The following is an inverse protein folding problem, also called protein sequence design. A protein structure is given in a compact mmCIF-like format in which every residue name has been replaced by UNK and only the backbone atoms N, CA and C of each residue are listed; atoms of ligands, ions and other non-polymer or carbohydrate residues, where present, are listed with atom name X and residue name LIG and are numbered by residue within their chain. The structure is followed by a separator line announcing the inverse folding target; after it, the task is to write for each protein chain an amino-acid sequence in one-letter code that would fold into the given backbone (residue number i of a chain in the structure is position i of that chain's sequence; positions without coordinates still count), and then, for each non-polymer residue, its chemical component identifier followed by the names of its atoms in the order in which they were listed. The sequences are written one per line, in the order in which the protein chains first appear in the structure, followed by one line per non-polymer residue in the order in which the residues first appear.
data_IF_703917762536
#
_entry.id   IF_703917762536
#
_cell.length_a   1.000
_cell.length_b   1.000
_cell.length_c   1.000
_cell.angle_alpha   90.00
_cell.angle_beta   90.00
_cell.angle_gamma   90.00
#
_symmetry.space_group_name_H-M   'P 1'
#
loop_
_entity.id
_entity.type
_entity.pdbx_description
1 polymer ?
#
# COMPACT_ATOMS: atom_id res chain seq x y z
N UNK A 1 2.63 1.49 -36.83
CA UNK A 1 2.71 1.48 -35.33
C UNK A 1 3.93 2.45 -34.69
N UNK A 2 3.63 3.03 -33.38
CA UNK A 2 4.90 3.83 -32.86
C UNK A 2 5.24 2.83 -32.00
N UNK A 3 6.87 2.82 -32.26
CA UNK A 3 7.44 1.88 -31.34
C UNK A 3 8.02 2.65 -30.04
N UNK A 4 6.93 1.49 -28.71
CA UNK A 4 7.60 2.63 -27.51
C UNK A 4 9.13 2.28 -26.90
N UNK A 5 9.76 3.30 -26.18
CA UNK A 5 10.52 2.91 -25.05
C UNK A 5 11.21 1.23 -25.29
N UNK A 6 12.57 1.97 -24.91
CA UNK A 6 13.58 0.61 -25.54
C UNK A 6 14.05 -0.15 -24.16
N UNK A 7 13.33 -0.68 -23.60
CA UNK A 7 13.86 -1.32 -22.15
C UNK A 7 15.32 -2.25 -22.51
N UNK A 8 16.35 -1.96 -21.72
CA UNK A 8 17.75 -2.76 -21.63
C UNK A 8 17.31 -3.89 -20.73
N UNK A 9 17.77 -4.85 -20.72
CA UNK A 9 17.55 -5.90 -19.43
C UNK A 9 19.36 -5.55 -19.23
N UNK A 10 19.86 -5.42 -18.13
CA UNK A 10 20.85 -6.57 -17.57
C UNK A 10 21.46 -7.72 -17.16
N UNK A 11 20.43 -8.68 -17.73
CA UNK A 11 20.95 -10.47 -17.94
C UNK A 11 19.93 -10.89 -18.86
N UNK A 12 20.60 -11.86 -19.33
CA UNK A 12 19.56 -12.41 -20.60
C UNK A 12 18.55 -13.06 -20.18
N UNK A 13 17.62 -11.98 -20.51
CA UNK A 13 16.29 -13.11 -20.20
C UNK A 13 15.75 -13.71 -21.40
N UNK A 14 14.95 -14.82 -20.87
CA UNK A 14 14.22 -16.11 -21.64
C UNK A 14 13.42 -15.17 -23.19
N UNK A 15 13.63 -15.37 -23.79
CA UNK A 15 12.84 -14.47 -25.28
C UNK A 15 11.45 -14.48 -24.68
N UNK A 16 10.47 -15.78 -24.83
CA UNK A 16 9.53 -16.66 -24.88
C UNK A 16 8.31 -15.43 -24.21
N UNK A 17 8.45 -15.51 -22.65
CA UNK A 17 7.72 -14.68 -21.86
C UNK A 17 7.10 -12.79 -22.76
N UNK A 18 8.66 -12.38 -22.90
CA UNK A 18 8.31 -10.83 -23.80
C UNK A 18 7.77 -10.90 -25.18
N UNK A 19 8.25 -12.06 -26.02
CA UNK A 19 7.70 -11.68 -27.01
C UNK A 19 6.14 -12.30 -27.11
N UNK A 20 5.48 -12.84 -26.09
CA UNK A 20 3.81 -12.93 -25.74
C UNK A 20 3.17 -11.93 -25.13
N UNK A 21 4.12 -10.66 -24.61
CA UNK A 21 3.88 -9.94 -24.49
C UNK A 21 3.30 -8.52 -25.54
N UNK A 22 4.42 -8.55 -25.92
CA UNK A 22 4.47 -8.03 -27.37
C UNK A 22 3.47 -8.06 -28.36
N UNK A 23 2.83 -9.38 -28.42
CA UNK A 23 1.57 -9.94 -29.08
C UNK A 23 2.31 -10.19 -30.79
N UNK A 24 3.54 -10.92 -30.49
CA UNK A 24 4.29 -10.78 -31.84
C UNK A 24 3.97 -12.20 -32.09
N UNK A 25 3.07 -12.37 -33.31
CA UNK A 25 2.99 -13.67 -33.73
C UNK A 25 3.54 -15.01 -33.95
N UNK A 26 3.47 -15.95 -33.56
CA UNK A 26 3.84 -17.02 -33.38
C UNK A 26 3.39 -18.23 -34.94
N UNK A 27 4.30 -18.78 -35.44
CA UNK A 27 6.21 -19.01 -34.86
C UNK A 27 7.26 -18.04 -35.27
N UNK A 28 7.96 -17.49 -34.85
CA UNK A 28 8.79 -16.57 -34.78
C UNK A 28 9.79 -17.81 -36.07
N UNK A 29 10.21 -17.11 -36.99
CA UNK A 29 11.14 -17.49 -38.18
C UNK A 29 12.81 -17.48 -37.67
N UNK A 30 12.69 -15.95 -37.56
CA UNK A 30 14.13 -15.36 -36.35
C UNK A 30 13.81 -14.41 -35.50
N UNK A 31 14.72 -14.26 -34.63
CA UNK A 31 15.05 -13.14 -34.08
C UNK A 31 16.66 -13.51 -33.63
N UNK A 32 16.88 -11.89 -33.91
CA UNK A 32 18.57 -11.95 -34.19
C UNK A 32 18.38 -10.34 -32.50
N UNK A 33 18.95 -10.61 -31.65
CA UNK A 33 19.64 -9.77 -30.68
C UNK A 33 21.13 -8.88 -30.94
N UNK A 34 20.65 -7.61 -31.41
CA UNK A 34 22.03 -6.96 -31.68
C UNK A 34 22.20 -6.27 -30.35
N UNK A 35 23.38 -5.60 -30.05
CA UNK A 35 23.88 -4.68 -28.60
C UNK A 35 23.19 -3.36 -29.59
N UNK A 36 23.01 -2.83 -28.44
CA UNK A 36 22.43 -1.39 -28.35
C UNK A 36 22.83 -0.45 -29.50
N UNK A 37 24.08 -0.54 -29.20
CA UNK A 37 25.46 0.40 -30.07
C UNK A 37 24.75 -0.06 -31.80
N UNK A 38 24.41 -0.90 -32.17
CA UNK A 38 23.74 -1.29 -33.31
C UNK A 38 22.64 -0.69 -33.45
N UNK A 39 21.82 0.01 -32.98
CA UNK A 39 20.83 0.67 -33.24
C UNK A 39 20.89 1.91 -33.98
N UNK A 40 21.59 3.14 -34.12
CA UNK A 40 22.31 3.59 -34.40
C UNK A 40 22.25 3.73 -36.25
N UNK A 41 22.90 2.32 -36.42
CA UNK A 41 23.03 2.02 -37.88
C UNK A 41 21.87 1.32 -38.88
N UNK A 42 21.04 1.19 -38.00
CA UNK A 42 19.89 0.48 -38.38
C UNK A 42 18.35 1.67 -38.35
N UNK A 43 18.62 2.30 -37.99
CA UNK A 43 17.58 3.83 -37.92
C UNK A 43 17.62 4.41 -39.44
N UNK A 44 18.93 4.37 -40.25
CA UNK A 44 18.56 5.04 -41.26
C UNK A 44 18.34 4.33 -42.34
N UNK A 45 17.74 2.83 -42.11
CA UNK A 45 17.53 1.82 -43.28
C UNK A 45 15.55 1.87 -42.85
N UNK A 46 15.15 2.61 -42.05
CA UNK A 46 14.17 2.66 -41.50
C UNK A 46 12.71 3.85 -42.25
N UNK A 47 11.57 3.39 -43.04
CA UNK A 47 11.22 4.24 -44.07
C UNK A 47 11.04 5.85 -43.06
N UNK A 48 11.24 6.66 -43.58
CA UNK A 48 10.79 8.41 -42.64
C UNK A 48 9.51 8.98 -43.55
N UNK A 49 8.97 8.95 -42.63
CA UNK A 49 7.39 9.93 -42.61
C UNK A 49 6.58 9.55 -43.36
N UNK A 50 5.16 9.31 -43.04
CA UNK A 50 3.93 10.00 -43.85
C UNK A 50 3.42 11.09 -43.82
N UNK A 51 3.52 11.86 -45.53
CA UNK A 51 3.00 13.39 -45.20
C UNK A 51 1.87 13.32 -44.03
N UNK A 52 1.43 14.58 -43.81
CA UNK A 52 -0.28 14.60 -43.19
C UNK A 52 -1.33 14.89 -44.14
N UNK A 53 -2.38 14.11 -44.22
CA UNK A 53 -3.54 14.68 -44.98
C UNK A 53 -4.48 15.80 -43.99
N UNK A 54 -4.54 16.65 -44.86
CA UNK A 54 -5.21 18.19 -44.65
C UNK A 54 -6.50 17.86 -43.95
N UNK A 55 -7.60 18.77 -43.24
CA UNK A 55 -8.46 18.42 -42.49
C UNK A 55 -9.92 18.02 -43.05
N UNK A 56 -10.41 16.59 -42.77
CA UNK A 56 -11.86 16.51 -42.96
C UNK A 56 -12.67 16.73 -41.73
N UNK A 57 -13.44 17.90 -42.08
CA UNK A 57 -14.83 18.03 -41.02
C UNK A 57 -15.73 16.46 -41.03
N UNK A 58 -15.94 16.24 -39.85
CA UNK A 58 -16.43 15.18 -39.36
C UNK A 58 -16.56 15.69 -38.05
N UNK A 59 -17.89 15.30 -37.34
CA UNK A 59 -18.50 16.21 -35.53
C UNK A 59 -17.84 15.25 -34.54
N UNK A 60 -17.46 16.06 -33.97
CA UNK A 60 -16.55 15.50 -32.49
C UNK A 60 -17.60 14.44 -31.78
N UNK A 61 -16.84 13.46 -31.90
CA UNK A 61 -17.73 12.11 -30.54
C UNK A 61 -17.13 13.19 -29.32
N UNK A 62 -17.36 13.56 -28.54
CA UNK A 62 -18.03 13.47 -26.62
C UNK A 62 -17.87 12.45 -26.27
N UNK A 63 -16.71 12.53 -25.26
CA UNK A 63 -16.48 11.46 -23.82
C UNK A 63 -15.09 11.17 -24.19
N UNK A 64 -13.93 11.27 -23.46
CA UNK A 64 -12.88 10.90 -22.75
C UNK A 64 -13.75 9.44 -22.24
N UNK A 65 -13.92 8.11 -22.12
CA UNK A 65 -14.17 7.08 -21.10
C UNK A 65 -14.08 8.01 -19.52
N UNK A 66 -14.34 8.27 -18.54
CA UNK A 66 -14.34 8.70 -17.26
C UNK A 66 -13.52 7.75 -16.59
N UNK A 67 -12.18 8.16 -16.49
CA UNK A 67 -10.95 7.46 -15.93
C UNK A 67 -11.67 7.65 -14.19
N UNK A 68 -11.27 6.61 -13.80
CA UNK A 68 -11.50 6.57 -12.30
C UNK A 68 -10.22 7.00 -11.44
N UNK A 69 -10.87 8.13 -10.66
CA UNK A 69 -10.46 9.34 -9.71
C UNK A 69 -10.14 8.69 -8.31
N UNK A 70 -8.95 8.77 -7.82
CA UNK A 70 -9.15 8.29 -6.26
C UNK A 70 -10.08 9.35 -5.59
N UNK A 71 -10.20 10.41 -5.48
CA UNK A 71 -12.00 10.38 -5.10
C UNK A 71 -13.04 9.82 -5.31
N UNK A 72 -13.18 9.01 -6.22
CA UNK A 72 -14.78 8.38 -6.94
C UNK A 72 -14.25 6.91 -6.73
N UNK A 73 -12.75 6.51 -6.54
CA UNK A 73 -12.47 5.20 -5.42
C UNK A 73 -13.04 5.27 -4.34
N UNK A 74 -12.63 6.19 -3.37
CA UNK A 74 -12.67 6.45 -1.86
C UNK A 74 -14.63 6.86 -1.75
N UNK A 75 -15.36 7.40 -2.81
CA UNK A 75 -16.76 7.56 -3.04
C UNK A 75 -17.02 6.15 -2.75
N UNK A 76 -17.24 5.16 -3.89
CA UNK A 76 -17.53 3.77 -4.25
C UNK A 76 -17.05 3.09 -2.96
N UNK A 77 -15.87 3.43 -2.31
CA UNK A 77 -15.81 2.25 -1.21
C UNK A 77 -16.18 2.29 -0.03
N UNK A 78 -17.22 3.66 0.05
CA UNK A 78 -17.97 4.08 1.49
C UNK A 78 -19.14 3.86 1.43
N UNK A 79 -19.56 3.67 -0.12
CA UNK A 79 -20.98 3.40 -0.43
C UNK A 79 -21.03 2.33 -1.19
N UNK A 80 -20.75 1.23 -0.25
CA UNK A 80 -20.96 0.08 -1.06
C UNK A 80 -22.55 -0.56 -1.04
N UNK A 81 -22.76 -1.43 -1.79
CA UNK A 81 -24.44 -2.14 -1.75
C UNK A 81 -24.19 -3.30 -0.68
N UNK A 82 -24.51 -3.22 0.55
CA UNK A 82 -24.32 -3.89 1.96
C UNK A 82 -25.54 -4.53 1.71
N UNK A 83 -25.75 -6.07 2.08
CA UNK A 83 -26.92 -6.70 2.97
C UNK A 83 -27.09 -5.72 4.38
N UNK A 84 -28.21 -5.91 4.62
CA UNK A 84 -28.59 -5.53 6.06
C UNK A 84 -29.29 -6.30 6.43
N UNK A 85 -28.83 -6.90 7.96
CA UNK A 85 -30.01 -7.74 8.51
C UNK A 85 -31.18 -7.08 9.24
N UNK A 86 -32.46 -7.61 8.83
CA UNK A 86 -33.57 -6.70 9.14
C UNK A 86 -34.01 -6.59 10.75
N UNK A 87 -34.08 -5.27 10.78
CA UNK A 87 -33.97 -4.35 11.79
C UNK A 87 -32.49 -3.93 12.68
N UNK A 88 -31.42 -3.96 12.32
CA UNK A 88 -30.06 -4.16 12.26
C UNK A 88 -29.96 -2.68 11.39
N UNK A 89 -29.34 -1.41 11.86
CA UNK A 89 -28.65 -0.27 11.33
C UNK A 89 -27.13 -0.38 10.77
N UNK A 90 -26.45 -1.56 11.02
CA UNK A 90 -25.20 -1.97 10.39
C UNK A 90 -25.32 -2.62 9.27
N UNK A 91 -24.61 -1.97 8.46
CA UNK A 91 -24.29 -2.97 6.89
C UNK A 91 -23.30 -4.01 7.66
N UNK A 92 -23.36 -5.63 6.56
CA UNK A 92 -22.73 -6.58 6.76
C UNK A 92 -21.46 -6.18 6.49
N UNK A 93 -20.50 -6.92 7.31
CA UNK A 93 -18.73 -6.24 6.83
C UNK A 93 -18.52 -7.26 5.70
N UNK A 94 -19.02 -8.27 5.18
CA UNK A 94 -18.70 -9.41 4.23
C UNK A 94 -17.73 -8.99 3.13
N UNK A 95 -18.12 -7.55 2.29
CA UNK A 95 -17.87 -6.95 1.31
C UNK A 95 -16.38 -6.05 2.01
N UNK A 96 -16.80 -5.23 2.71
CA UNK A 96 -15.58 -4.42 3.29
C UNK A 96 -14.66 -5.21 4.00
N UNK A 97 -14.92 -6.65 4.13
CA UNK A 97 -13.37 -7.33 4.53
C UNK A 97 -13.18 -7.93 3.50
N UNK A 98 -13.65 -8.30 2.20
CA UNK A 98 -12.99 -9.12 1.23
C UNK A 98 -12.03 -7.45 0.38
N UNK A 99 -12.93 -6.28 0.45
CA UNK A 99 -12.14 -5.29 -0.31
C UNK A 99 -10.68 -4.89 1.06
N UNK A 100 -10.91 -4.73 1.98
CA UNK A 100 -9.85 -5.04 2.91
C UNK A 100 -8.21 -5.96 2.53
N UNK A 101 -9.00 -7.40 2.43
CA UNK A 101 -8.00 -8.39 2.18
C UNK A 101 -7.93 -7.89 0.65
N UNK A 102 -8.20 -7.65 -0.30
CA UNK A 102 -7.86 -7.50 -1.49
C UNK A 102 -6.78 -6.12 -1.29
N UNK A 103 -6.77 -5.25 -0.95
CA UNK A 103 -5.79 -3.88 -0.48
C UNK A 103 -4.86 -4.53 -0.20
N UNK A 104 -4.53 -5.24 1.05
CA UNK A 104 -3.38 -5.74 1.50
C UNK A 104 -2.55 -6.76 0.44
N UNK A 105 -3.45 -7.48 -0.26
CA UNK A 105 -2.86 -7.72 -1.57
C UNK A 105 -2.08 -7.01 -2.74
N UNK A 106 -2.25 -5.81 -3.02
CA UNK A 106 -1.49 -4.77 -3.62
C UNK A 106 -0.94 -4.05 -2.88
N UNK A 107 -0.81 -4.22 -1.47
CA UNK A 107 0.41 -3.62 -0.25
C UNK A 107 1.72 -3.97 -0.59
N UNK A 108 1.33 -5.83 -0.47
CA UNK A 108 1.79 -6.56 -0.45
C UNK A 108 2.82 -6.96 -1.73
N UNK A 109 2.21 -6.14 -3.29
CA UNK A 109 2.56 -6.34 -4.37
C UNK A 109 2.23 -8.13 -5.07
N UNK A 110 1.53 -8.55 -4.16
CA UNK A 110 0.38 -9.68 -4.57
C UNK A 110 -0.15 -9.44 -6.14
N UNK A 111 -0.64 -10.54 -6.65
CA UNK A 111 -1.61 -10.57 -7.79
C UNK A 111 -3.27 -10.21 -7.61
N UNK A 112 -3.43 -8.94 -8.13
CA UNK A 112 -4.77 -8.43 -7.71
C UNK A 112 -5.59 -10.00 -7.74
N UNK A 113 -5.36 -10.32 -9.15
CA UNK A 113 -6.85 -11.20 -9.44
C UNK A 113 -6.45 -12.68 -8.44
N UNK A 114 -7.33 -13.36 -7.88
CA UNK A 114 -7.29 -14.51 -6.92
C UNK A 114 -8.02 -15.59 -7.18
N UNK A 115 -7.78 -16.94 -7.25
CA UNK A 115 -8.72 -17.79 -8.16
C UNK A 115 -9.69 -18.07 -6.53
N UNK A 116 -11.16 -18.94 -7.02
CA UNK A 116 -12.08 -18.61 -5.46
C UNK A 116 -11.33 -19.51 -4.93
N UNK A 117 -10.86 -20.71 -5.09
CA UNK A 117 -10.13 -21.88 -3.75
C UNK A 117 -9.38 -20.85 -2.67
N UNK A 118 -8.63 -19.94 -3.42
CA UNK A 118 -7.83 -19.06 -2.33
C UNK A 118 -7.81 -18.33 -1.51
N UNK A 119 -9.32 -17.39 -2.03
CA UNK A 119 -9.93 -16.50 -2.05
C UNK A 119 -10.64 -16.68 -0.32
N UNK A 120 -11.39 -18.10 -0.77
CA UNK A 120 -12.89 -18.66 0.15
C UNK A 120 -11.61 -19.08 1.11
N UNK A 121 -10.36 -19.97 1.35
CA UNK A 121 -9.40 -20.06 2.30
C UNK A 121 -8.93 -18.91 3.06
N UNK A 122 -8.72 -17.40 2.74
CA UNK A 122 -8.02 -16.21 3.23
C UNK A 122 -8.99 -15.60 3.90
N UNK A 123 -10.41 -15.84 3.18
CA UNK A 123 -11.38 -14.43 3.29
C UNK A 123 -12.36 -15.17 4.33
N UNK A 124 -12.78 -16.39 4.49
CA UNK A 124 -13.56 -17.19 5.26
C UNK A 124 -12.93 -17.21 6.82
N UNK A 125 -11.74 -17.50 7.60
CA UNK A 125 -11.49 -16.75 8.35
C UNK A 125 -11.73 -15.14 8.82
N UNK A 126 -11.55 -14.78 7.98
CA UNK A 126 -11.78 -13.10 8.64
C UNK A 126 -13.20 -13.27 8.58
N UNK A 127 -14.25 -13.38 7.75
CA UNK A 127 -15.53 -13.30 8.77
C UNK A 127 -15.90 -13.66 9.35
N UNK A 128 -15.44 -15.05 9.66
CA UNK A 128 -16.10 -15.97 10.81
C UNK A 128 -15.63 -14.85 12.36
N UNK A 129 -14.20 -14.10 12.38
CA UNK A 129 -13.92 -13.18 13.07
C UNK A 129 -14.38 -11.99 13.15
N UNK A 130 -14.01 -11.63 11.76
CA UNK A 130 -14.48 -10.15 12.14
C UNK A 130 -16.04 -9.68 12.16
N UNK A 131 -17.09 -10.86 11.42
CA UNK A 131 -18.63 -10.71 10.60
C UNK A 131 -19.26 -9.79 11.87
N UNK A 132 -20.44 -9.82 11.37
CA UNK A 132 -21.51 -9.06 12.17
C UNK A 132 -21.67 -10.06 13.06
N UNK A 133 -22.02 -10.40 14.57
CA UNK A 133 -22.48 -11.40 16.16
C UNK A 133 -23.77 -12.19 14.78
N UNK A 134 -23.73 -13.56 15.03
CA UNK A 134 -24.80 -14.17 14.63
C UNK A 134 -24.45 -14.24 12.76
N UNK A 135 -24.03 -13.67 12.29
CA UNK A 135 -23.90 -13.63 10.62
C UNK A 135 -23.35 -15.00 9.80
N UNK A 136 -23.76 -15.91 8.74
CA UNK A 136 -22.95 -16.90 8.32
C UNK A 136 -21.99 -16.69 7.77
N UNK A 137 -20.82 -17.38 7.53
CA UNK A 137 -19.86 -17.14 7.08
C UNK A 137 -20.01 -17.81 5.63
N UNK A 138 -19.82 -16.80 4.69
CA UNK A 138 -20.41 -17.02 3.17
C UNK A 138 -19.62 -16.13 2.25
N UNK A 139 -18.34 -16.99 2.15
CA UNK A 139 -17.37 -16.21 0.90
C UNK A 139 -17.38 -16.22 -0.41
N UNK A 140 -18.71 -16.69 -0.59
CA UNK A 140 -19.25 -16.83 -2.30
C UNK A 140 -19.90 -15.17 -2.17
N UNK A 141 -20.74 -15.14 -1.34
CA UNK A 141 -21.61 -13.39 -1.59
C UNK A 141 -20.34 -12.52 -1.76
N UNK A 142 -19.69 -12.01 -0.93
CA UNK A 142 -18.53 -10.98 -1.39
C UNK A 142 -18.29 -11.27 -2.98
N UNK A 143 -17.11 -12.11 -2.92
CA UNK A 143 -16.41 -12.61 -4.28
C UNK A 143 -17.66 -12.36 -5.43
N UNK A 144 -18.72 -12.65 -5.49
CA UNK A 144 -19.70 -12.67 -6.41
C UNK A 144 -20.69 -10.84 -6.75
N UNK A 145 -20.77 -10.54 -5.23
CA UNK A 145 -21.93 -9.37 -5.88
C UNK A 145 -20.91 -7.78 -5.21
N UNK A 146 -19.55 -8.22 -5.09
CA UNK A 146 -18.48 -6.70 -5.33
C UNK A 146 -18.50 -6.33 -6.38
N UNK A 147 -19.06 -7.35 -7.79
CA UNK A 147 -19.16 -7.23 -8.79
C UNK A 147 -20.05 -5.73 -9.43
N UNK A 148 -20.89 -5.21 -8.54
CA UNK A 148 -21.86 -4.32 -8.61
C UNK A 148 -21.19 -2.83 -8.02
N UNK A 149 -20.06 -2.81 -7.58
CA UNK A 149 -19.72 -1.58 -6.88
C UNK A 149 -19.08 -0.54 -7.97
N UNK A 150 -18.58 -1.60 -8.93
CA UNK A 150 -17.56 -1.61 -10.23
C UNK A 150 -16.02 -1.69 -9.02
N UNK A 151 -15.63 -1.87 -8.20
CA UNK A 151 -14.39 -2.17 -7.72
C UNK A 151 -13.56 -3.56 -7.91
N UNK A 152 -14.29 -4.07 -9.08
CA UNK A 152 -14.31 -5.59 -8.32
C UNK A 152 -14.54 -6.57 -9.79
N UNK A 153 -13.82 -7.48 -10.33
CA UNK A 153 -14.20 -8.03 -11.65
C UNK A 153 -13.86 -9.79 -10.75
N UNK A 154 -14.57 -10.51 -12.16
CA UNK A 154 -14.86 -11.72 -12.07
C UNK A 154 -14.29 -12.19 -13.50
N UNK A 155 -13.76 -13.22 -13.57
CA UNK A 155 -13.61 -13.62 -14.62
C UNK A 155 -13.73 -15.45 -14.49
N UNK A 156 -13.70 -16.41 -15.75
CA UNK A 156 -14.10 -17.23 -15.73
C UNK A 156 -15.23 -17.99 -15.49
N UNK A 157 -16.49 -16.75 -15.32
CA UNK A 157 -17.94 -17.18 -15.18
C UNK A 157 -18.45 -16.13 -15.85
N UNK A 158 -19.92 -16.33 -16.60
CA UNK A 158 -20.46 -15.71 -17.48
C UNK A 158 -21.45 -14.92 -16.32
N UNK A 159 -22.31 -14.01 -16.51
CA UNK A 159 -22.97 -13.38 -15.55
C UNK A 159 -24.72 -13.85 -16.12
N UNK A 160 -24.76 -14.74 -15.21
CA UNK A 160 -26.40 -15.74 -15.75
C UNK A 160 -27.17 -14.61 -14.92
N UNK A 161 -28.53 -14.26 -16.00
CA UNK A 161 -29.16 -13.06 -15.76
C UNK A 161 -30.66 -13.46 -14.91
N UNK A 162 -29.94 -13.78 -13.68
CA UNK A 162 -30.82 -14.79 -12.60
C UNK A 162 -30.34 -14.53 -11.36
N UNK A 163 -29.20 -15.22 -10.99
CA UNK A 163 -29.17 -15.19 -9.44
C UNK A 163 -27.29 -15.50 -9.39
N UNK A 164 -26.72 -15.22 -8.14
CA UNK A 164 -25.87 -14.84 -7.49
C UNK A 164 -25.29 -16.77 -7.79
N UNK A 165 -24.30 -17.21 -8.31
CA UNK A 165 -23.72 -18.92 -7.84
C UNK A 165 -23.84 -19.10 -6.84
N UNK A 166 -24.22 -20.43 -6.48
CA UNK A 166 -23.68 -21.13 -5.62
C UNK A 166 -22.20 -21.79 -5.37
N UNK A 167 -22.09 -21.96 -3.92
CA UNK A 167 -20.60 -22.33 -4.18
C UNK A 167 -20.11 -23.67 -4.89
N UNK A 168 -21.00 -24.69 -4.78
CA UNK A 168 -20.89 -25.73 -6.14
C UNK A 168 -20.63 -25.42 -7.66
N UNK A 169 -20.96 -23.97 -7.99
CA UNK A 169 -20.55 -23.68 -9.12
C UNK A 169 -19.39 -23.51 -9.36
N UNK A 170 -18.95 -22.05 -8.20
CA UNK A 170 -17.68 -21.82 -8.23
C UNK A 170 -16.43 -22.44 -7.77
N UNK A 171 -17.30 -24.03 -7.05
CA UNK A 171 -16.25 -24.94 -6.70
C UNK A 171 -15.56 -25.70 -8.12
N UNK A 172 -16.61 -25.68 -9.26
CA UNK A 172 -16.72 -26.18 -10.30
C UNK A 172 -15.62 -25.71 -11.28
N UNK A 173 -15.84 -24.16 -11.37
CA UNK A 173 -15.67 -23.28 -12.79
C UNK A 173 -14.36 -22.53 -12.12
N UNK A 174 -13.71 -22.63 -10.74
CA UNK A 174 -12.55 -21.79 -10.01
C UNK A 174 -12.12 -20.90 -10.69
N UNK A 175 -13.66 -19.39 -10.75
CA UNK A 175 -13.12 -18.61 -11.40
C UNK A 175 -12.10 -17.69 -10.86
N UNK A 176 -11.63 -16.75 -11.40
CA UNK A 176 -10.29 -15.67 -10.49
C UNK A 176 -11.50 -14.10 -10.16
N UNK A 177 -11.05 -13.63 -9.01
CA UNK A 177 -11.62 -12.66 -9.10
C UNK A 177 -10.79 -11.65 -7.98
N UNK A 178 -11.03 -10.05 -7.94
CA UNK A 178 -10.20 -8.72 -7.51
C UNK A 178 -10.76 -7.70 -7.60
N UNK A 179 -9.87 -6.78 -7.30
CA UNK A 179 -9.87 -5.40 -7.22
C UNK A 179 -10.14 -5.16 -8.94
N UNK A 180 -10.83 -3.96 -9.85
CA UNK A 180 -10.68 -3.96 -10.54
C UNK A 180 -9.11 -3.44 -11.41
N UNK A 181 -8.57 -3.42 -12.55
CA UNK A 181 -7.71 -3.07 -12.76
C UNK A 181 -7.49 -1.52 -12.57
N UNK A 182 -8.55 -0.32 -12.92
CA UNK A 182 -7.95 0.75 -12.41
C UNK A 182 -8.26 1.26 -10.81
N UNK A 183 -8.59 0.45 -10.11
CA UNK A 183 -9.18 0.57 -8.64
C UNK A 183 -7.65 0.00 -7.98
N UNK A 184 -7.14 -1.16 -8.71
CA UNK A 184 -5.55 -1.82 -7.96
C UNK A 184 -4.38 -0.45 -8.55
N UNK A 185 -4.71 -0.28 -9.95
CA UNK A 185 -3.34 0.46 -10.24
C UNK A 185 -3.30 1.92 -9.01
N UNK A 186 -4.78 2.99 -9.05
CA UNK A 186 -4.62 4.01 -8.32
C UNK A 186 -4.63 3.64 -5.98
N UNK A 187 -4.84 2.20 -6.28
CA UNK A 187 -4.26 2.09 -4.61
C UNK A 187 -2.52 1.39 -4.82
N UNK A 188 -2.12 1.24 -6.08
CA UNK A 188 -0.41 1.28 -5.53
C UNK A 188 0.67 2.73 -5.35
N UNK A 189 -0.33 3.67 -5.25
CA UNK A 189 0.06 4.65 -4.71
C UNK A 189 -0.31 4.58 -3.13
N UNK A 190 0.52 4.85 -2.13
CA UNK A 190 0.61 4.54 -0.61
C UNK A 190 -0.34 5.75 -0.43
N UNK A 191 -0.51 6.75 -0.61
CA UNK A 191 -1.72 7.37 0.26
C UNK A 191 -3.14 7.42 -0.33
N UNK A 192 -3.07 6.65 -1.45
CA UNK A 192 -4.48 6.54 -1.64
C UNK A 192 -4.76 5.19 -0.76
N UNK A 193 -3.89 4.35 -1.22
CA UNK A 193 -4.09 3.14 -0.18
C UNK A 193 -4.62 2.92 0.83
N UNK A 194 -3.96 4.18 1.59
CA UNK A 194 -4.19 4.67 2.80
C UNK A 194 -5.29 4.84 3.76
N UNK A 195 -5.40 6.08 2.96
CA UNK A 195 -7.09 6.47 2.87
C UNK A 195 -8.25 5.32 2.17
N UNK A 196 -7.81 5.07 1.48
CA UNK A 196 -8.99 3.32 1.21
C UNK A 196 -9.04 2.57 2.57
N UNK A 197 -7.89 2.32 3.19
CA UNK A 197 -8.02 1.39 4.65
C UNK A 197 -8.68 2.19 5.61
N UNK A 198 -8.62 3.71 5.65
CA UNK A 198 -9.22 4.66 6.55
C UNK A 198 -10.85 4.49 6.30
N UNK A 199 -10.87 4.65 5.28
CA UNK A 199 -12.34 4.97 4.24
C UNK A 199 -13.23 3.59 4.61
N UNK A 200 -12.95 2.32 4.59
CA UNK A 200 -13.55 1.37 5.22
C UNK A 200 -13.50 0.67 6.66
N UNK A 201 -12.33 1.51 7.35
CA UNK A 201 -12.53 1.39 8.72
C UNK A 201 -13.02 2.02 9.18
N UNK A 202 -13.47 3.48 9.09
CA UNK A 202 -14.24 4.17 9.52
C UNK A 202 -15.82 4.28 9.15
N UNK A 203 -16.07 3.14 8.29
CA UNK A 203 -17.46 3.29 7.39
C UNK A 203 -18.17 2.10 8.04
N UNK A 204 -17.35 0.91 8.49
CA UNK A 204 -17.92 -0.34 8.14
C UNK A 204 -17.12 -1.27 9.60
N UNK A 205 -16.52 -0.93 10.24
CA UNK A 205 -15.79 -1.72 11.49
C UNK A 205 -15.85 -0.64 12.43
N UNK A 206 -16.27 0.20 12.78
CA UNK A 206 -17.07 0.55 14.12
C UNK A 206 -17.66 -0.43 15.23
N UNK A 207 -17.17 -0.48 16.15
CA UNK A 207 -17.09 -1.69 16.90
C UNK A 207 -16.18 -3.37 16.95
N UNK A 208 -15.23 -3.19 16.67
CA UNK A 208 -14.34 -3.69 15.93
C UNK A 208 -12.87 -3.57 16.56
N UNK A 209 -12.13 -4.66 17.11
CA UNK A 209 -10.46 -3.88 17.11
C UNK A 209 -10.31 -4.34 16.14
N UNK A 210 -10.06 -2.75 15.29
CA UNK A 210 -9.58 -2.48 14.03
C UNK A 210 -8.12 -2.64 13.89
N UNK A 211 -7.18 -2.58 14.80
CA UNK A 211 -5.92 -3.22 15.16
C UNK A 211 -5.45 -4.55 14.53
N UNK A 212 -6.17 -5.56 15.52
CA UNK A 212 -6.32 -7.07 15.21
C UNK A 212 -6.85 -7.25 13.87
N UNK A 213 -7.85 -6.25 13.42
CA UNK A 213 -8.14 -6.21 11.84
C UNK A 213 -6.73 -6.17 11.11
N UNK A 214 -6.57 -5.28 11.16
CA UNK A 214 -5.32 -4.67 10.19
C UNK A 214 -4.29 -5.82 10.19
N UNK A 215 -4.48 -6.29 11.41
CA UNK A 215 -2.74 -7.48 11.38
C UNK A 215 -3.17 -8.72 11.32
N UNK A 216 -4.64 -8.70 11.10
CA UNK A 216 -5.13 -10.24 10.72
C UNK A 216 -5.13 -10.35 9.30
N UNK A 217 -5.25 -9.41 7.95
CA UNK A 217 -5.33 -9.06 7.11
C UNK A 217 -3.57 -8.86 6.46
N UNK A 218 -2.95 -8.82 7.02
CA UNK A 218 -1.79 -8.31 6.58
C UNK A 218 -1.41 -7.17 6.43
N UNK A 219 -1.86 -5.75 7.12
CA UNK A 219 -1.91 -4.31 7.10
C UNK A 219 -1.31 -3.97 8.14
N UNK A 220 -0.69 -4.79 9.57
CA UNK A 220 0.15 -4.49 10.66
C UNK A 220 1.31 -3.58 10.81
N UNK A 221 1.70 -3.66 9.38
CA UNK A 221 2.97 -2.33 9.08
C UNK A 221 2.61 -0.76 9.27
N UNK A 222 1.07 -0.86 8.94
CA UNK A 222 0.48 0.59 9.32
C UNK A 222 0.21 1.27 10.64
N UNK A 223 1.12 0.48 11.60
CA UNK A 223 1.10 0.43 12.99
C UNK A 223 2.29 1.66 13.37
N UNK A 224 3.45 1.55 12.66
CA UNK A 224 3.88 2.96 12.89
C UNK A 224 4.62 3.39 11.43
N UNK A 225 5.22 4.47 11.43
CA UNK A 225 5.40 5.23 10.30
C UNK A 225 7.05 4.96 9.51
N UNK A 226 7.83 3.96 10.25
CA UNK A 226 9.08 3.37 10.36
C UNK A 226 9.26 2.67 9.17
N UNK A 227 8.48 1.85 8.44
CA UNK A 227 8.02 1.07 7.44
C UNK A 227 8.67 -0.78 7.82
N UNK A 228 9.65 -0.74 8.98
CA UNK A 228 10.10 -1.70 9.74
C UNK A 228 8.61 -2.62 10.31
N UNK A 229 8.78 -3.57 8.84
CA UNK A 229 8.29 -4.92 9.85
C UNK A 229 9.15 -5.60 9.88
N UNK A 230 8.80 -6.04 11.51
CA UNK A 230 10.09 -6.66 12.07
C UNK A 230 9.30 -7.93 11.62
N UNK A 231 10.29 -8.64 10.23
CA UNK A 231 9.37 -9.85 9.76
C UNK A 231 10.47 -11.16 10.59
N UNK A 232 9.95 -10.71 11.81
CA UNK A 232 9.80 -12.26 12.68
C UNK A 232 8.06 -11.75 13.37
N UNK A 233 7.10 -12.28 12.55
CA UNK A 233 5.92 -13.11 12.95
C UNK A 233 6.34 -14.21 13.96
N UNK A 234 6.49 -13.56 15.53
CA UNK A 234 6.31 -14.28 16.71
C UNK A 234 4.91 -15.26 16.86
N UNK A 235 4.86 -16.08 15.66
CA UNK A 235 3.90 -16.59 15.26
C UNK A 235 3.90 -18.77 15.66
N UNK A 236 5.18 -18.93 16.76
CA UNK A 236 5.39 -19.95 17.25
C UNK A 236 6.12 -19.42 18.79
N UNK A 237 4.61 -19.12 19.74
CA UNK A 237 5.45 -18.65 21.55
C UNK A 237 4.32 -19.06 22.14
N UNK A 238 3.59 -19.70 21.70
CA UNK A 238 2.28 -20.29 22.76
C UNK A 238 1.89 -22.00 22.66
N UNK A 239 2.32 -22.46 23.10
CA UNK A 239 2.02 -23.38 24.29
C UNK A 239 2.94 -23.85 24.89
N UNK A 240 2.57 -24.09 26.33
CA UNK A 240 3.65 -24.47 27.55
C UNK A 240 3.64 -23.60 28.77
N UNK A 241 3.00 -22.79 29.01
CA UNK A 241 2.89 -22.54 30.69
C UNK A 241 3.37 -23.88 31.67
N UNK A 242 5.12 -24.21 31.54
CA UNK A 242 5.44 -24.93 32.89
C UNK A 242 6.12 -23.69 33.55
N UNK A 243 6.16 -23.52 34.38
CA UNK A 243 7.13 -23.38 35.47
C UNK A 243 8.61 -23.40 34.94
N UNK A 244 8.74 -21.81 35.22
CA UNK A 244 10.65 -21.97 34.55
C UNK A 244 11.39 -20.87 35.80
N UNK A 245 11.86 -21.22 36.69
CA UNK A 245 12.72 -20.66 37.66
C UNK A 245 13.58 -20.19 36.92
N UNK A 246 14.09 -18.85 37.86
CA UNK A 246 14.75 -17.53 37.67
C UNK A 246 16.24 -17.83 37.04
N UNK A 247 15.97 -18.04 35.76
CA UNK A 247 17.76 -18.27 35.34
C UNK A 247 18.67 -17.08 35.50
N UNK A 248 19.38 -17.17 36.60
CA UNK A 248 19.76 -16.35 36.94
C UNK A 248 21.72 -16.41 35.92
N UNK A 249 21.55 -15.81 34.72
CA UNK A 249 22.82 -16.27 33.91
C UNK A 249 22.84 -15.16 32.95
N UNK A 250 24.04 -14.92 32.08
CA UNK A 250 23.58 -13.76 31.17
C UNK A 250 23.19 -14.52 30.10
N UNK A 251 21.93 -13.52 29.19
CA UNK A 251 20.98 -14.28 28.29
C UNK A 251 22.00 -14.98 27.14
N UNK A 252 20.99 -15.76 26.62
CA UNK A 252 21.42 -16.64 25.58
C UNK A 252 21.74 -15.82 24.58
N UNK A 253 22.48 -15.67 23.66
CA UNK A 253 22.47 -14.40 22.58
C UNK A 253 22.02 -15.80 21.03
N UNK A 254 20.94 -14.99 20.52
CA UNK A 254 20.50 -15.79 19.19
C UNK A 254 20.88 -14.79 18.07
N UNK A 255 21.19 -15.19 17.20
CA UNK A 255 22.02 -14.85 15.59
C UNK A 255 20.86 -14.63 14.71
N UNK A 256 20.51 -13.59 14.47
CA UNK A 256 19.28 -12.89 13.54
C UNK A 256 19.95 -12.23 12.50
N UNK A 257 19.58 -12.89 11.07
CA UNK A 257 19.64 -12.37 9.96
C UNK A 257 18.78 -11.80 9.20
N UNK A 258 19.21 -10.23 9.26
CA UNK A 258 18.02 -9.53 8.82
C UNK A 258 18.55 -8.57 7.32
N UNK A 259 17.77 -8.45 6.39
CA UNK A 259 18.04 -7.79 4.98
C UNK A 259 17.67 -6.29 5.89
N UNK A 260 18.31 -5.21 5.76
CA UNK A 260 18.19 -4.22 5.68
C UNK A 260 18.56 -2.97 4.72
N UNK A 261 17.41 -2.14 4.50
CA UNK A 261 17.34 -1.49 3.43
C UNK A 261 18.55 -0.47 3.30
N UNK A 262 18.83 -0.15 2.10
CA UNK A 262 20.42 0.67 1.84
C UNK A 262 19.46 2.12 2.26
N UNK A 263 20.38 3.23 2.66
CA UNK A 263 19.98 4.59 3.26
C UNK A 263 21.75 5.01 2.74
N UNK A 264 21.26 6.00 1.81
CA UNK A 264 22.12 7.12 1.85
C UNK A 264 22.59 8.14 3.31
N UNK A 265 23.56 7.22 4.30
CA UNK A 265 24.05 8.69 5.08
C UNK A 265 24.33 9.64 4.79
N UNK A 266 24.60 10.23 3.30
CA UNK A 266 25.31 11.68 3.39
C UNK A 266 23.86 12.58 3.45
N UNK A 267 22.74 12.01 2.97
CA UNK A 267 21.86 13.03 3.31
C UNK A 267 21.14 13.21 4.53
N UNK A 268 21.40 12.20 5.21
CA UNK A 268 20.63 12.23 6.84
C UNK A 268 21.87 13.18 7.58
N UNK A 269 23.19 13.18 7.43
CA UNK A 269 24.20 13.19 7.79
C UNK A 269 23.74 15.23 7.48
N UNK A 270 23.67 15.30 5.89
CA UNK A 270 23.41 17.15 5.65
C UNK A 270 22.24 17.54 6.14
N UNK A 271 21.09 16.90 6.07
CA UNK A 271 19.73 17.58 7.01
C UNK A 271 20.58 17.58 8.48
N UNK A 272 20.84 16.78 9.30
CA UNK A 272 20.93 17.06 10.74
C UNK A 272 22.29 18.32 10.61
N UNK A 273 23.20 18.71 10.34
CA UNK A 273 24.15 19.61 9.92
C UNK A 273 23.48 20.55 9.74
N UNK A 274 22.60 21.12 8.49
CA UNK A 274 21.81 22.39 8.36
C UNK A 274 21.21 22.45 9.35
N UNK A 275 20.46 21.23 10.07
CA UNK A 275 19.63 21.55 11.80
C UNK A 275 20.72 22.30 12.67
N UNK A 276 22.07 21.91 12.74
CA UNK A 276 23.29 22.14 13.69
C UNK A 276 22.85 20.84 14.81
N UNK A 277 22.10 19.89 14.56
CA UNK A 277 22.56 18.80 15.36
C UNK A 277 20.98 19.14 16.34
N UNK A 278 20.13 20.33 16.21
CA UNK A 278 19.23 20.54 17.63
C UNK A 278 18.00 19.97 16.34
N UNK A 279 17.19 19.37 17.30
CA UNK A 279 15.81 19.01 17.36
C UNK A 279 15.16 19.94 16.57
N UNK A 280 14.19 19.53 15.77
CA UNK A 280 13.25 20.47 14.71
C UNK A 280 12.07 20.76 15.63
N UNK A 281 11.68 19.58 16.63
CA UNK A 281 10.24 19.92 17.51
C UNK A 281 10.89 20.63 18.58
N UNK A 282 12.07 20.34 19.54
CA UNK A 282 11.79 21.10 20.79
C UNK A 282 13.41 21.91 20.88
N UNK A 283 14.49 22.19 19.77
CA UNK A 283 14.91 22.77 19.49
C UNK A 283 16.39 22.57 20.39
N UNK A 284 16.47 21.22 21.53
CA UNK A 284 17.23 20.86 21.91
C UNK A 284 18.65 20.16 21.19
N UNK A 285 19.58 20.26 21.49
CA UNK A 285 20.76 19.45 21.10
C UNK A 285 21.52 19.01 21.81
N UNK A 286 21.16 17.60 21.99
CA UNK A 286 21.81 16.34 22.57
C UNK A 286 23.30 16.61 22.54
N UNK A 287 24.09 15.95 23.84
CA UNK A 287 25.70 15.80 23.68
C UNK A 287 25.90 14.25 23.94
N UNK A 288 26.28 13.42 23.52
CA UNK A 288 26.53 11.90 23.42
C UNK A 288 28.12 11.82 23.32
N UNK A 289 28.53 11.40 24.28
CA UNK A 289 30.32 11.15 24.43
C UNK A 289 31.38 12.07 23.38
N UNK A 290 30.89 13.39 24.14
CA UNK A 290 31.01 14.38 23.84
C UNK A 290 31.10 15.07 22.30
N UNK A 291 29.62 14.73 21.70
CA UNK A 291 29.45 15.00 20.23
C UNK A 291 28.24 15.04 20.10
N UNK A 292 27.43 16.07 19.44
CA UNK A 292 26.38 16.81 19.18
C UNK A 292 25.49 15.31 18.72
N UNK A 293 24.36 14.42 19.23
CA UNK A 293 23.39 13.87 19.01
C UNK A 293 22.29 14.44 18.28
N UNK A 294 21.61 13.35 17.20
CA UNK A 294 20.16 13.90 16.50
C UNK A 294 20.33 12.46 15.63
N UNK A 295 19.24 12.17 15.24
CA UNK A 295 18.67 10.95 14.51
C UNK A 295 17.82 11.73 13.27
N UNK A 296 17.85 11.18 12.03
CA UNK A 296 17.10 11.75 11.15
C UNK A 296 15.61 10.79 10.95
N UNK A 297 14.80 11.10 11.10
CA UNK A 297 13.51 10.12 10.69
C UNK A 297 13.11 10.59 9.38
N UNK A 298 12.83 9.57 8.56
CA UNK A 298 11.85 9.97 7.45
C UNK A 298 10.53 10.01 7.89
N UNK A 299 9.81 10.92 7.32
CA UNK A 299 8.68 11.39 7.36
C UNK A 299 7.30 10.36 6.43
N UNK A 300 7.77 9.68 5.72
CA UNK A 300 6.99 8.42 4.88
C UNK A 300 8.28 7.26 4.82
N UNK A 301 8.47 6.53 6.28
CA UNK A 301 9.11 5.29 6.02
C UNK A 301 9.72 4.31 4.78
N UNK A 302 10.85 3.97 4.61
CA UNK A 302 11.36 3.31 3.18
C UNK A 302 11.26 2.14 3.00
N UNK A 303 10.30 1.23 3.90
CA UNK A 303 10.20 0.24 3.87
C UNK A 303 8.51 -0.08 3.57
N UNK A 304 8.07 -0.84 3.26
CA UNK A 304 7.11 -2.00 2.96
C UNK A 304 5.63 -1.29 4.50
N UNK A 305 4.85 -1.02 4.51
CA UNK A 305 3.76 -0.67 3.34
C UNK A 305 3.86 0.74 2.87
N UNK A 306 5.03 1.47 3.08
CA UNK A 306 5.06 2.75 3.40
C UNK A 306 5.67 3.28 1.83
N UNK A 307 6.95 2.48 1.55
CA UNK A 307 7.90 2.95 0.21
C UNK A 307 7.95 4.28 0.25
N UNK A 308 8.61 5.09 0.86
CA UNK A 308 8.86 6.26 1.32
C UNK A 308 10.22 6.56 0.20
N UNK A 309 10.61 7.41 -0.56
CA UNK A 309 12.17 7.81 -1.12
C UNK A 309 12.95 8.25 0.24
N UNK A 310 14.10 7.46 0.21
CA UNK A 310 15.67 8.05 0.30
C UNK A 310 16.23 9.15 0.20
N UNK A 311 15.58 10.68 0.61
CA UNK A 311 15.36 12.12 -0.12
C UNK A 311 15.70 13.16 1.23
N UNK A 312 16.02 14.08 0.62
CA UNK A 312 15.66 15.17 1.91
C UNK A 312 14.96 15.89 2.29
N UNK A 313 14.10 16.12 1.07
CA UNK A 313 12.34 16.34 1.49
C UNK A 313 12.08 15.26 2.33
N UNK A 314 12.10 14.60 2.49
CA UNK A 314 11.56 13.20 3.28
C UNK A 314 12.01 12.89 4.91
N UNK A 315 13.10 13.81 5.26
CA UNK A 315 13.55 13.74 6.51
C UNK A 315 13.54 14.96 7.60
N UNK A 316 13.42 14.56 8.70
CA UNK A 316 13.40 14.96 9.88
C UNK A 316 14.56 15.32 10.74
N UNK A 317 15.14 16.05 11.36
CA UNK A 317 16.32 16.16 12.33
C UNK A 317 15.52 16.29 13.53
N UNK A 318 15.55 14.91 14.43
CA UNK A 318 14.58 14.87 15.74
C UNK A 318 16.15 14.59 16.53
N UNK A 319 15.33 14.72 18.13
CA UNK A 319 16.31 14.12 19.08
C UNK A 319 15.46 12.62 19.02
N UNK A 320 15.81 12.28 19.97
CA UNK A 320 15.42 10.56 20.08
C UNK A 320 14.34 10.39 20.48
N UNK A 321 13.83 11.07 21.64
CA UNK A 321 12.50 11.52 22.36
C UNK A 321 11.31 11.67 20.97
N UNK A 322 11.72 12.72 20.44
CA UNK A 322 10.59 13.08 19.55
C UNK A 322 10.47 11.99 17.95
N UNK A 323 11.35 11.56 17.76
CA UNK A 323 11.86 10.38 16.82
C UNK A 323 11.00 9.30 16.95
N UNK A 324 10.92 8.92 18.42
CA UNK A 324 10.28 7.66 18.82
C UNK A 324 8.50 7.92 19.09
N UNK A 325 8.39 8.96 19.18
CA UNK A 325 7.01 9.90 19.15
C UNK A 325 6.84 9.81 17.68
N UNK A 326 7.19 10.12 16.60
CA UNK A 326 7.16 10.10 15.01
C UNK A 326 6.90 9.34 14.71
N UNK A 327 7.72 8.44 14.68
CA UNK A 327 7.57 6.89 14.32
C UNK A 327 6.32 6.22 15.20
N UNK A 328 6.43 6.14 15.78
CA UNK A 328 4.85 5.45 16.93
C UNK A 328 3.66 6.55 16.72
N UNK A 329 3.76 7.10 15.43
CA UNK A 329 2.65 7.89 15.25
C UNK A 329 1.60 8.98 16.58
N UNK A 330 2.42 9.18 17.50
CA UNK A 330 2.33 9.84 18.69
C UNK A 330 2.05 11.21 18.29
N UNK A 331 2.58 11.80 17.40
CA UNK A 331 2.59 13.69 17.24
C UNK A 331 3.15 13.48 15.46
N UNK A 332 2.35 14.35 15.11
CA UNK A 332 2.72 15.05 13.41
C UNK A 332 2.60 16.41 13.44
N UNK A 333 3.11 16.59 12.15
CA UNK A 333 2.94 18.22 11.73
C UNK A 333 2.04 18.21 11.18
N UNK A 334 1.03 19.66 11.55
CA UNK A 334 -0.68 19.82 11.10
C UNK A 334 0.33 20.98 10.12
N UNK A 335 -1.40 21.36 9.00
CA UNK A 335 -0.97 21.86 7.40
C UNK A 335 -0.56 23.59 8.02
N UNK A 336 -0.47 23.82 9.18
CA UNK A 336 -0.15 25.31 9.77
C UNK A 336 1.83 24.96 9.88
N UNK A 337 1.89 23.82 10.22
CA UNK A 337 3.81 23.99 10.55
C UNK A 337 3.76 23.47 12.08
N UNK A 338 1.88 23.36 13.28
CA UNK A 338 2.49 23.12 14.05
C UNK A 338 2.94 21.68 13.95
N UNK A 339 3.31 21.06 15.44
CA UNK A 339 3.36 19.75 15.53
C UNK A 339 2.50 19.42 16.68
N UNK A 340 1.55 18.62 16.54
CA UNK A 340 0.63 18.24 17.13
C UNK A 340 0.59 16.57 17.86
N UNK A 341 -0.02 16.59 19.19
CA UNK A 341 -0.29 15.07 19.59
C UNK A 341 -1.56 14.16 19.00
N UNK A 342 -1.50 13.42 18.47
CA UNK A 342 -2.31 12.53 17.48
C UNK A 342 -3.77 12.49 18.49
N UNK A 343 -3.78 11.95 19.64
CA UNK A 343 -4.62 12.34 20.54
C UNK A 343 -4.53 13.18 21.76
N UNK A 344 -5.40 14.04 21.64
CA UNK A 344 -6.17 15.04 22.28
C UNK A 344 -5.53 16.39 21.76
N UNK A 345 -4.29 16.50 20.60
CA UNK A 345 -4.07 17.61 19.73
C UNK A 345 -3.47 18.80 20.20
N UNK A 346 -2.77 18.69 21.60
CA UNK A 346 -2.09 19.28 22.23
C UNK A 346 -1.34 19.85 21.36
N UNK A 347 -0.72 21.30 21.57
CA UNK A 347 0.42 21.76 20.22
C UNK A 347 1.43 21.71 21.12
N UNK A 348 2.49 21.26 20.64
CA UNK A 348 4.44 21.11 20.95
C UNK A 348 4.83 22.12 20.84
N UNK A 349 4.19 23.31 19.96
CA UNK A 349 4.87 24.58 18.52
C UNK A 349 5.28 24.15 17.59
N UNK A 350 5.96 25.15 17.01
CA UNK A 350 5.97 25.06 15.45
C UNK A 350 6.76 24.45 15.48
N UNK A 351 7.11 23.68 14.38
CA UNK A 351 8.22 22.94 13.47
C UNK A 351 9.12 24.12 13.37
N UNK A 352 10.49 24.12 13.37
CA UNK A 352 11.82 24.70 12.97
C UNK A 352 12.03 24.78 11.49
N UNK A 353 11.80 25.39 10.69
CA UNK A 353 12.54 25.23 9.19
C UNK A 353 13.63 25.22 8.89
N UNK A 354 14.56 25.08 8.06
CA UNK A 354 15.91 26.03 7.50
C UNK A 354 15.14 26.38 6.16
N UNK A 355 15.85 27.52 5.63
CA UNK A 355 16.09 27.86 4.04
C UNK A 355 16.18 26.55 3.12
N UNK A 356 17.63 26.27 3.47
CA UNK A 356 18.32 25.07 2.48
C UNK A 356 17.44 23.77 2.72
N UNK A 357 16.68 23.22 3.66
CA UNK A 357 16.04 22.11 4.01
C UNK A 357 14.56 22.45 3.77
N UNK A 358 14.22 22.16 2.31
CA UNK A 358 12.46 22.22 2.49
C UNK A 358 12.39 20.39 2.72
N UNK A 359 11.38 20.54 2.84
CA UNK A 359 10.41 19.33 3.43
C UNK A 359 8.86 19.39 2.53
N UNK A 360 8.84 18.24 1.88
CA UNK A 360 7.92 17.76 0.95
C UNK A 360 6.33 17.67 1.89
N UNK A 361 5.57 18.46 1.70
CA UNK A 361 4.14 18.50 2.11
C UNK A 361 3.73 17.39 1.70
N UNK A 362 3.57 16.73 0.52
CA UNK A 362 2.93 14.94 0.24
C UNK A 362 3.56 14.02 1.37
N UNK A 363 4.72 14.23 1.77
CA UNK A 363 5.01 13.42 2.48
C UNK A 363 4.84 13.65 4.16
N UNK A 364 4.59 14.29 4.65
CA UNK A 364 3.51 15.29 5.82
C UNK A 364 2.32 15.08 6.16
N UNK A 365 1.44 14.70 4.73
CA UNK A 365 0.43 14.31 4.21
C UNK A 365 0.14 12.73 4.81
N UNK A 366 1.07 12.37 4.12
CA UNK A 366 0.92 10.99 4.18
C UNK A 366 1.24 10.17 5.62
N UNK A 367 2.30 10.96 6.22
CA UNK A 367 2.40 10.95 8.27
C UNK A 367 1.26 11.19 8.78
N UNK A 368 0.25 11.91 8.31
CA UNK A 368 -0.97 12.81 8.75
C UNK A 368 -1.96 12.22 9.23
N UNK A 369 -1.91 11.61 7.69
CA UNK A 369 -3.23 10.24 7.30
C UNK A 369 -2.95 9.26 7.93
N UNK A 370 -1.58 8.74 7.78
CA UNK A 370 -1.52 7.31 9.29
C UNK A 370 -1.42 7.87 10.51
N UNK A 371 -1.12 9.07 11.62
CA UNK A 371 -2.00 9.37 12.96
C UNK A 371 -3.20 9.10 12.47
N UNK A 372 -4.12 9.36 11.34
CA UNK A 372 -5.49 9.48 11.72
C UNK A 372 -5.84 8.14 11.70
N UNK A 373 -5.40 7.33 10.97
CA UNK A 373 -5.50 5.79 11.09
C UNK A 373 -5.18 4.96 12.42
N UNK A 374 -4.19 5.59 13.33
CA UNK A 374 -3.75 5.09 14.32
C UNK A 374 -4.25 5.55 15.44
N UNK A 375 -5.38 6.91 15.34
CA UNK A 375 -6.01 7.49 15.72
C UNK A 375 -7.47 6.76 16.18
N UNK A 376 -8.19 5.41 14.74
CA UNK A 376 -8.81 5.15 15.22
C UNK A 376 -8.70 3.70 15.24
N UNK A 377 -7.40 3.04 15.94
CA UNK A 377 -7.47 2.00 15.89
C UNK A 377 -7.47 1.66 17.52
N UNK A 378 -6.64 2.84 17.58
CA UNK A 378 -6.44 2.60 19.66
C UNK A 378 -8.24 3.48 20.13
N UNK A 379 -9.46 3.87 19.53
CA UNK A 379 -10.57 4.27 19.95
C UNK A 379 -11.13 2.67 20.27
#
# INVERSE_FOLDING_TARGET
MALGDVEEFPTPVLAAPILRRMKVPAPLRSLTLRPSETYRSVLQLLPRERQPVGPSSAAAPSAIPHQLTTESLLQRLGSLRTHRQPGSKTPSRHQPLALLWAISRISADMPRLTPWALFRTEVSPLLAEFGLPGSQVTPEYPFWHLRGSGLWEVHGMERDAGSAPGTGALDTHQPVAGLAHTSAELLRDPLTRLQAVIKLCNTYFDGVDQRELLNRVGLAGYATADGLVDGDNDADGQQGAAATERATGPAARRTRTSSQLVRDAAIATRVKELHGQACQVCETRLQYRRRPYSEAAHIRGLGSPHDGPDEQPNLLCLCPNHHVLFDGLEIYVDVDGIVRQTHGGDSLGHLRRHPDHWIDEEYLQYHRTLCELNRLTMS
#
